data_IF_977253630291
#
_entry.id   IF_977253630291
#
_cell.length_a   1.000
_cell.length_b   1.000
_cell.length_c   1.000
_cell.angle_alpha   90.00
_cell.angle_beta   90.00
_cell.angle_gamma   90.00
#
_symmetry.space_group_name_H-M   'P 1'
#
loop_
_entity.id
_entity.type
_entity.pdbx_description
1 polymer ?
#
# COMPACT_ATOMS: atom_id res chain seq x y z
N UNK A 1 -4.97 -9.34 -18.33
CA UNK A 1 -6.93 -8.82 -18.09
C UNK A 1 -6.82 -7.63 -17.41
N UNK A 2 -8.01 -7.32 -18.01
CA UNK A 2 -7.81 -6.04 -17.28
C UNK A 2 -8.60 -5.68 -15.94
N UNK A 3 -8.19 -5.25 -15.14
CA UNK A 3 -9.13 -5.75 -14.12
C UNK A 3 -9.69 -4.34 -13.13
N UNK A 4 -9.82 -3.50 -14.15
CA UNK A 4 -10.61 -2.27 -14.03
C UNK A 4 -10.35 -1.63 -12.43
N UNK A 5 -9.09 -1.55 -11.91
CA UNK A 5 -8.65 -0.60 -11.02
C UNK A 5 -8.98 0.38 -11.23
N UNK A 6 -8.88 1.51 -12.06
CA UNK A 6 -9.10 2.45 -12.32
C UNK A 6 -10.49 3.22 -11.68
N UNK A 7 -11.62 2.19 -12.80
CA UNK A 7 -13.24 2.34 -12.47
C UNK A 7 -12.81 1.85 -10.91
N UNK A 8 -12.99 0.88 -10.52
CA UNK A 8 -13.07 0.71 -8.88
C UNK A 8 -12.67 2.16 -7.48
N UNK A 9 -10.91 2.45 -8.26
CA UNK A 9 -10.96 3.42 -7.62
C UNK A 9 -11.65 4.90 -7.70
N UNK A 10 -12.13 5.30 -9.26
CA UNK A 10 -13.31 6.09 -9.43
C UNK A 10 -14.53 6.09 -8.50
N UNK A 11 -14.99 5.27 -8.58
CA UNK A 11 -16.59 4.66 -7.75
C UNK A 11 -16.40 4.97 -6.43
N UNK A 12 -15.17 4.52 -5.75
CA UNK A 12 -14.33 4.71 -4.06
C UNK A 12 -14.61 6.34 -4.30
N UNK A 13 -13.51 6.93 -4.72
CA UNK A 13 -13.41 8.63 -4.68
C UNK A 13 -15.21 9.13 -4.83
N UNK A 14 -15.84 8.94 -5.77
CA UNK A 14 -17.60 9.71 -5.97
C UNK A 14 -17.85 8.91 -4.98
N UNK A 15 -18.09 7.84 -4.58
CA UNK A 15 -19.16 7.20 -3.90
C UNK A 15 -19.41 7.31 -2.22
N UNK A 16 -17.62 6.83 -1.53
CA UNK A 16 -17.31 6.72 -0.55
C UNK A 16 -16.26 7.56 0.13
N UNK A 17 -15.28 8.52 -0.34
CA UNK A 17 -14.30 9.49 -0.30
C UNK A 17 -14.89 10.35 0.84
N UNK A 18 -14.59 10.73 1.98
CA UNK A 18 -14.60 12.16 2.68
C UNK A 18 -14.57 13.03 1.95
N UNK A 19 -14.91 14.41 1.71
CA UNK A 19 -14.60 15.81 0.33
C UNK A 19 -12.95 15.74 0.74
N UNK A 20 -12.64 15.97 2.21
CA UNK A 20 -11.25 16.79 2.25
C UNK A 20 -9.84 15.65 1.92
N UNK A 21 -10.49 14.22 1.84
CA UNK A 21 -9.48 12.83 1.54
C UNK A 21 -9.66 12.99 0.25
N UNK A 22 -11.01 13.02 -0.82
CA UNK A 22 -11.04 13.40 -2.18
C UNK A 22 -10.42 14.48 -2.49
N UNK A 23 -10.07 15.70 -1.94
CA UNK A 23 -9.43 17.06 -2.30
C UNK A 23 -7.89 16.56 -2.29
N UNK A 24 -7.55 16.30 -0.67
CA UNK A 24 -6.05 15.27 -1.04
C UNK A 24 -5.12 14.89 -1.78
N UNK A 25 -6.25 13.60 -2.30
CA UNK A 25 -5.77 12.88 -3.07
C UNK A 25 -5.73 13.55 -4.64
N UNK A 26 -6.80 14.62 -5.31
CA UNK A 26 -6.65 14.73 -6.50
C UNK A 26 -5.48 16.04 -6.40
N UNK A 27 -5.24 16.46 -5.11
CA UNK A 27 -3.76 17.02 -5.42
C UNK A 27 -2.62 16.38 -5.11
N UNK A 28 -2.62 15.56 -4.79
CA UNK A 28 -1.76 14.23 -5.02
C UNK A 28 -1.09 13.80 -6.69
N UNK A 29 -2.43 13.86 -6.91
CA UNK A 29 -2.46 13.38 -8.90
C UNK A 29 -1.96 14.31 -9.77
N UNK A 30 -2.68 15.65 -9.03
CA UNK A 30 -1.96 17.18 -9.46
C UNK A 30 -0.36 17.14 -10.08
N UNK A 31 0.14 16.79 -8.58
CA UNK A 31 1.44 16.86 -8.56
C UNK A 31 2.92 15.68 -9.11
N UNK A 32 2.13 14.61 -9.81
CA UNK A 32 1.95 13.65 -10.54
C UNK A 32 2.49 14.43 -11.51
N UNK A 33 1.35 14.89 -12.14
CA UNK A 33 1.16 15.55 -13.48
C UNK A 33 1.99 16.52 -13.73
N UNK A 34 2.24 17.49 -12.62
CA UNK A 34 3.29 18.56 -12.91
C UNK A 34 4.86 18.06 -13.26
N UNK A 35 4.86 17.30 -12.27
CA UNK A 35 6.07 16.24 -12.43
C UNK A 35 6.57 15.58 -14.04
N UNK A 36 5.29 14.63 -14.86
CA UNK A 36 5.49 14.40 -16.06
C UNK A 36 5.49 15.48 -16.72
N UNK A 37 4.81 16.42 -16.52
CA UNK A 37 4.75 17.74 -17.39
C UNK A 37 6.48 18.49 -17.35
N UNK A 38 6.74 18.62 -16.33
CA UNK A 38 8.45 18.83 -15.59
C UNK A 38 9.68 18.24 -16.48
N UNK A 39 9.01 16.72 -16.88
CA UNK A 39 10.17 15.75 -16.89
C UNK A 39 10.39 15.22 -18.12
N UNK A 40 8.91 15.87 -18.64
CA UNK A 40 8.41 14.53 -20.21
C UNK A 40 7.98 16.03 -21.16
N UNK A 41 7.52 16.70 -20.86
CA UNK A 41 6.69 18.11 -21.50
C UNK A 41 5.04 17.34 -21.56
N UNK A 42 4.67 16.52 -21.00
CA UNK A 42 3.45 15.70 -21.06
C UNK A 42 2.88 15.66 -19.90
N UNK A 43 1.28 15.63 -19.84
CA UNK A 43 0.78 15.37 -18.80
C UNK A 43 0.65 13.80 -18.93
N UNK A 44 0.62 13.53 -17.42
CA UNK A 44 0.79 11.98 -16.81
C UNK A 44 0.25 10.71 -17.54
N UNK A 45 -1.34 11.15 -17.70
CA UNK A 45 -1.98 9.96 -18.76
C UNK A 45 -1.54 9.88 -20.10
N UNK A 46 -0.92 11.12 -21.03
CA UNK A 46 -0.96 10.90 -22.08
C UNK A 46 0.78 10.35 -22.40
N UNK A 47 1.96 9.68 -21.03
CA UNK A 47 2.47 9.13 -21.47
C UNK A 47 2.34 7.38 -21.87
N UNK A 48 3.49 6.90 -22.59
CA UNK A 48 3.62 5.21 -22.51
C UNK A 48 3.46 4.82 -21.01
N UNK A 49 3.77 3.53 -20.86
CA UNK A 49 3.74 2.99 -19.73
C UNK A 49 5.48 2.77 -19.02
N UNK A 50 6.08 2.26 -20.51
CA UNK A 50 7.77 3.00 -19.62
C UNK A 50 7.94 4.36 -18.62
N UNK A 51 7.15 5.65 -19.86
CA UNK A 51 8.00 6.93 -19.26
C UNK A 51 6.57 7.56 -17.91
N UNK A 52 5.82 6.72 -17.51
CA UNK A 52 4.65 7.04 -16.70
C UNK A 52 5.76 6.10 -15.35
N UNK A 53 6.16 5.00 -15.92
CA UNK A 53 6.93 4.50 -14.41
C UNK A 53 8.23 4.97 -14.02
N UNK A 54 8.95 5.71 -15.15
CA UNK A 54 9.86 6.45 -14.47
C UNK A 54 9.81 8.05 -14.05
N UNK A 55 8.35 8.55 -14.34
CA UNK A 55 8.45 9.54 -13.59
C UNK A 55 7.99 9.48 -12.51
N UNK A 56 6.78 8.66 -12.17
CA UNK A 56 6.63 7.65 -10.78
C UNK A 56 7.67 7.76 -9.65
N UNK A 57 9.15 6.58 -10.20
CA UNK A 57 10.02 6.29 -9.63
C UNK A 57 10.67 7.54 -9.16
N UNK A 58 10.94 8.64 -9.86
CA UNK A 58 11.43 9.80 -9.72
C UNK A 58 10.62 10.76 -8.64
N UNK A 59 9.26 10.63 -8.92
CA UNK A 59 8.46 11.36 -7.77
C UNK A 59 8.49 10.28 -6.34
N UNK A 60 8.92 9.26 -5.99
CA UNK A 60 8.25 8.65 -4.95
C UNK A 60 9.20 8.89 -3.66
N UNK A 61 10.58 9.14 -3.85
CA UNK A 61 11.07 8.87 -2.93
C UNK A 61 10.91 10.74 -2.07
N UNK A 62 10.73 11.71 -2.88
CA UNK A 62 10.47 13.11 -2.16
C UNK A 62 8.84 12.86 -1.23
N UNK A 63 7.89 12.33 -2.10
CA UNK A 63 6.28 12.10 -2.16
C UNK A 63 6.14 11.71 -0.57
N UNK A 64 7.04 10.17 -0.37
CA UNK A 64 7.17 9.33 0.83
C UNK A 64 8.03 9.51 1.38
N UNK A 65 8.80 10.87 1.78
CA UNK A 65 9.69 11.29 2.61
C UNK A 65 8.94 11.64 3.57
N UNK A 66 9.28 10.87 4.94
CA UNK A 66 8.48 11.25 6.60
C UNK A 66 8.43 12.83 6.50
N UNK A 67 7.40 13.55 6.60
CA UNK A 67 7.20 14.24 7.25
C UNK A 67 7.34 14.62 9.16
N UNK A 68 8.28 14.91 9.69
CA UNK A 68 8.57 14.77 10.96
C UNK A 68 8.82 15.85 12.00
N UNK A 69 8.09 17.25 10.99
CA UNK A 69 7.46 17.98 11.17
C UNK A 69 5.73 18.30 12.24
N UNK A 70 5.45 17.28 10.74
CA UNK A 70 4.03 17.29 11.07
C UNK A 70 3.87 16.32 12.51
N UNK A 71 5.09 15.22 12.56
CA UNK A 71 4.85 14.07 13.18
C UNK A 71 4.71 14.79 14.85
N UNK A 72 5.57 15.60 14.71
CA UNK A 72 6.32 16.21 16.32
C UNK A 72 5.02 17.21 17.00
N UNK A 73 4.42 17.49 15.84
CA UNK A 73 2.99 17.60 16.35
C UNK A 73 1.75 17.31 16.89
N UNK A 74 1.81 16.16 16.55
CA UNK A 74 0.73 14.83 16.01
C UNK A 74 -0.19 14.23 16.88
N UNK A 75 0.82 14.58 18.59
CA UNK A 75 0.52 14.17 19.81
C UNK A 75 0.51 12.40 20.25
N UNK A 76 0.68 11.91 20.84
CA UNK A 76 0.25 10.30 21.00
C UNK A 76 0.05 9.45 19.81
N UNK A 77 -1.07 9.82 19.30
CA UNK A 77 -1.42 9.12 18.00
C UNK A 77 -0.51 9.32 16.81
N UNK A 78 -0.06 10.22 16.54
CA UNK A 78 1.24 10.12 15.64
C UNK A 78 2.44 8.96 16.07
N UNK A 79 2.95 9.24 17.68
CA UNK A 79 3.84 8.08 17.72
C UNK A 79 3.02 6.75 16.95
N UNK A 80 2.25 6.32 17.29
CA UNK A 80 1.54 5.17 17.46
C UNK A 80 2.19 4.48 15.99
N UNK A 81 1.51 6.12 15.13
CA UNK A 81 1.25 5.42 13.65
C UNK A 81 2.23 5.51 12.34
N UNK A 82 3.41 5.91 13.19
CA UNK A 82 4.34 6.62 12.31
C UNK A 82 4.57 7.71 11.95
N UNK A 83 5.10 8.40 11.55
CA UNK A 83 5.05 10.28 10.95
C UNK A 83 4.85 9.95 9.05
N UNK A 84 3.63 10.65 9.06
CA UNK A 84 2.93 10.78 7.75
C UNK A 84 4.00 11.44 6.57
N UNK A 85 3.65 10.94 5.50
CA UNK A 85 4.39 11.19 4.45
C UNK A 85 4.45 12.45 3.63
N UNK A 86 5.58 13.22 3.25
CA UNK A 86 5.42 14.49 2.93
C UNK A 86 4.20 14.80 1.72
N UNK A 87 4.17 14.08 0.93
CA UNK A 87 2.47 14.10 -0.07
C UNK A 87 1.70 12.75 0.49
N UNK A 88 0.76 13.27 1.30
CA UNK A 88 -0.41 12.05 1.99
C UNK A 88 -1.48 11.36 0.94
N UNK A 89 -1.52 13.03 0.44
CA UNK A 89 -2.73 12.24 -0.70
C UNK A 89 -2.09 11.57 -1.94
N UNK A 90 -0.76 11.29 -2.19
CA UNK A 90 -0.04 10.50 -2.90
C UNK A 90 0.22 9.45 -2.10
N UNK A 91 0.30 9.36 -1.21
CA UNK A 91 0.90 7.87 -0.27
C UNK A 91 -0.70 7.08 0.13
N UNK A 92 -1.55 7.85 0.27
CA UNK A 92 -2.81 7.27 0.24
C UNK A 92 -3.41 6.81 -1.17
N UNK A 93 -3.23 7.40 -2.44
CA UNK A 93 -3.78 7.05 -3.49
C UNK A 93 -3.16 6.00 -4.14
N UNK A 94 -1.83 5.66 -3.72
CA UNK A 94 -1.20 4.81 -4.41
C UNK A 94 -1.08 3.29 -3.43
N UNK A 95 -1.19 3.48 -1.78
CA UNK A 95 -1.76 2.71 -1.30
C UNK A 95 -3.26 1.96 -1.59
N UNK A 96 -3.88 3.09 -1.74
CA UNK A 96 -5.63 2.82 -2.22
C UNK A 96 -5.60 1.60 -3.86
N UNK A 97 -4.61 2.17 -4.93
CA UNK A 97 -4.59 1.16 -5.86
C UNK A 97 -3.85 0.07 -5.57
N UNK A 98 -3.17 -0.04 -4.99
CA UNK A 98 -2.25 -1.46 -4.51
C UNK A 98 -3.16 -2.42 -4.26
N UNK A 99 -4.04 -1.61 -2.73
CA UNK A 99 -4.72 -2.58 -2.48
C UNK A 99 -6.25 -2.89 -3.22
N UNK A 100 -6.77 -2.63 -4.09
CA UNK A 100 -7.81 -2.72 -5.09
C UNK A 100 -7.40 -3.43 -5.76
N UNK A 101 -5.79 -3.46 -6.33
CA UNK A 101 -5.39 -4.86 -7.03
C UNK A 101 -5.27 -5.91 -6.49
N UNK A 102 -4.57 -5.93 -5.42
CA UNK A 102 -4.81 -7.05 -4.66
C UNK A 102 -5.85 -7.76 -3.92
N UNK A 103 -7.29 -6.92 -4.21
CA UNK A 103 -8.65 -7.67 -4.18
C UNK A 103 -8.89 -8.45 -5.38
N UNK A 104 -7.93 -8.01 -6.71
CA UNK A 104 -8.55 -8.49 -7.93
C UNK A 104 -8.27 -9.85 -8.17
N UNK A 105 -9.48 -11.20 -8.91
CA UNK A 105 -8.44 -13.06 -8.91
C UNK A 105 -6.96 -12.75 -9.80
N UNK A 106 -7.35 -12.22 -10.65
CA UNK A 106 -5.18 -12.25 -10.99
C UNK A 106 -4.38 -12.02 -10.15
N UNK A 107 -4.30 -11.03 -9.33
CA UNK A 107 -3.47 -10.61 -7.98
C UNK A 107 -3.26 -12.01 -6.87
N UNK A 108 -4.34 -12.11 -6.41
CA UNK A 108 -4.75 -13.69 -5.72
C UNK A 108 -4.31 -14.92 -5.92
N UNK A 109 -4.58 -15.09 -7.55
CA UNK A 109 -4.39 -16.25 -7.92
C UNK A 109 -2.78 -16.26 -9.10
N UNK A 110 -2.30 -15.18 -9.12
CA UNK A 110 -1.00 -15.46 -9.84
C UNK A 110 0.34 -14.67 -9.30
N UNK A 111 -0.22 -13.78 -8.44
CA UNK A 111 1.10 -13.09 -8.05
C UNK A 111 1.45 -13.39 -5.83
N UNK A 112 0.14 -14.21 -5.54
CA UNK A 112 0.05 -14.44 -3.91
C UNK A 112 0.30 -16.12 -4.43
N UNK A 113 1.55 -16.93 -3.94
CA UNK A 113 2.00 -18.14 -3.68
C UNK A 113 1.71 -18.11 -2.37
N UNK A 114 -0.05 -19.33 -2.37
CA UNK A 114 -0.64 -19.69 -0.95
C UNK A 114 0.84 -20.19 -0.50
N UNK A 115 1.05 -20.04 0.55
CA UNK A 115 2.31 -20.87 1.75
C UNK A 115 1.19 -21.57 2.53
N UNK A 116 1.30 -22.79 2.27
CA UNK A 116 0.12 -23.36 3.04
C UNK A 116 0.98 -23.66 4.92
N UNK A 117 0.80 -23.07 5.68
CA UNK A 117 1.32 -23.39 6.82
C UNK A 117 -0.27 -23.64 7.87
N UNK A 118 0.18 -24.96 8.27
CA UNK A 118 1.14 -25.37 9.22
C UNK A 118 1.91 -26.66 8.58
N UNK A 119 2.63 -26.88 8.91
CA UNK A 119 3.33 -28.01 8.64
C UNK A 119 2.51 -29.53 8.60
N UNK A 120 3.11 -30.75 7.74
CA UNK A 120 2.19 -31.82 7.98
C UNK A 120 1.94 -32.25 9.38
N UNK A 121 0.60 -32.35 9.64
CA UNK A 121 0.04 -33.18 10.62
C UNK A 121 0.56 -34.77 11.08
N UNK A 122 1.38 -34.25 12.17
CA UNK A 122 1.86 -35.60 12.77
C UNK A 122 0.89 -36.01 13.88
N UNK A 123 0.44 -37.23 13.72
CA UNK A 123 -0.80 -38.03 14.49
C UNK A 123 0.40 -38.33 15.38
N UNK A 124 -0.07 -38.08 17.03
CA UNK A 124 0.47 -38.88 17.92
C UNK A 124 1.81 -39.40 18.21
N UNK A 125 2.38 -37.81 19.12
CA UNK A 125 3.76 -38.62 19.19
C UNK A 125 3.31 -39.09 20.75
N UNK A 126 4.30 -40.28 20.94
CA UNK A 126 4.00 -41.18 21.99
C UNK A 126 4.33 -40.71 23.25
N UNK A 127 3.67 -40.59 23.95
CA UNK A 127 3.62 -39.66 25.60
C UNK A 127 4.77 -40.79 26.46
N UNK A 128 5.59 -40.33 26.79
CA UNK A 128 6.77 -41.47 27.67
C UNK A 128 6.93 -40.22 28.56
N UNK A 129 7.73 -41.73 29.83
CA UNK A 129 7.91 -40.59 31.33
C UNK A 129 8.73 -39.20 31.09
N UNK A 130 9.20 -39.17 30.27
CA UNK A 130 9.95 -37.60 29.76
C UNK A 130 9.17 -36.51 29.14
N UNK A 131 7.71 -36.55 28.62
CA UNK A 131 7.24 -35.90 28.20
C UNK A 131 6.31 -34.92 29.18
N UNK A 132 6.93 -33.52 29.32
CA UNK A 132 6.06 -32.68 30.01
C UNK A 132 4.82 -32.24 29.02
N UNK A 133 3.68 -31.82 29.86
CA UNK A 133 3.00 -30.38 29.58
C UNK A 133 3.62 -29.23 29.13
N UNK A 134 3.95 -28.96 28.37
CA UNK A 134 4.45 -27.16 28.16
C UNK A 134 3.18 -26.65 27.50
N UNK A 135 2.21 -25.35 28.40
CA UNK A 135 0.96 -24.91 27.95
C UNK A 135 1.81 -23.92 27.89
N UNK A 136 2.72 -23.51 27.07
CA UNK A 136 3.32 -21.98 26.62
C UNK A 136 4.36 -22.30 25.52
N UNK A 137 4.65 -20.52 25.00
CA UNK A 137 5.32 -20.38 24.21
C UNK A 137 6.58 -20.43 25.04
N UNK A 138 7.43 -21.64 23.64
CA UNK A 138 8.75 -21.87 23.52
C UNK A 138 9.60 -20.77 23.35
N UNK A 139 10.17 -19.87 23.81
CA UNK A 139 11.70 -18.92 23.71
C UNK A 139 12.62 -19.76 22.62
N UNK A 140 13.10 -19.59 21.26
CA UNK A 140 14.14 -19.88 20.55
C UNK A 140 15.27 -20.36 21.39
#
# INVERSE_FOLDING_TARGET
>A
LDVKVPELFENLMSNWAAPDTRDEIVAGMGRIDEAAKKAKGKPFAALDPAARLEVLKGHEPAALKPNLEKASKGGGIAMMMGPPATDEGYARMRSLIIKLFYLTEPALTQELSYEHDPGGYEPSVPITPESRPEGGLSPI
#
